data_IF_431725797512
#
_entry.id   IF_431725797512
#
_cell.length_a   1.000
_cell.length_b   1.000
_cell.length_c   1.000
_cell.angle_alpha   90.00
_cell.angle_beta   90.00
_cell.angle_gamma   90.00
#
_symmetry.space_group_name_H-M   'P 1'
#
loop_
_entity.id
_entity.type
_entity.pdbx_description
1 polymer ?
#
# COMPACT_ATOMS: atom_id res chain seq x y z
N UNK A 1 29.30 43.17 45.36
CA UNK A 1 27.86 43.03 45.38
C UNK A 1 27.41 41.39 45.24
N UNK A 2 27.29 40.40 46.74
CA UNK A 2 27.59 39.27 46.45
C UNK A 2 26.17 38.93 47.76
N UNK A 3 25.57 37.63 47.43
CA UNK A 3 24.03 37.46 47.98
C UNK A 3 23.16 37.24 47.25
N UNK A 4 22.63 36.10 47.63
CA UNK A 4 22.42 35.10 48.52
C UNK A 4 21.46 33.92 48.45
N UNK A 5 21.80 32.48 48.95
CA UNK A 5 20.54 31.53 48.54
C UNK A 5 19.52 31.72 49.14
N UNK A 6 18.04 30.79 48.82
CA UNK A 6 17.15 30.70 49.37
C UNK A 6 15.71 29.38 49.12
N UNK A 7 16.26 27.87 49.69
CA UNK A 7 15.22 26.75 49.35
C UNK A 7 14.35 26.89 50.49
N UNK A 8 13.24 26.17 50.08
CA UNK A 8 12.19 25.84 50.91
C UNK A 8 10.86 26.35 51.02
N UNK A 9 9.74 25.89 51.00
CA UNK A 9 9.21 24.61 51.61
C UNK A 9 7.97 23.68 51.28
N UNK A 10 7.65 22.60 51.90
CA UNK A 10 7.08 21.84 51.53
C UNK A 10 5.30 21.98 52.02
N UNK A 11 4.25 21.43 51.64
CA UNK A 11 3.10 20.59 52.08
C UNK A 11 2.10 21.47 52.53
N UNK A 12 0.51 21.33 52.49
CA UNK A 12 -0.32 19.76 52.44
C UNK A 12 -1.47 19.80 51.98
N UNK A 13 -2.25 18.99 51.20
CA UNK A 13 -3.41 18.09 50.90
C UNK A 13 -5.07 19.04 50.70
N UNK A 14 -5.44 18.30 50.02
CA UNK A 14 -7.00 17.99 49.32
C UNK A 14 -8.25 18.94 50.43
N UNK A 15 -9.38 19.49 49.13
CA UNK A 15 -10.01 18.45 49.37
C UNK A 15 -11.06 18.48 48.20
N UNK A 16 -12.03 17.56 47.91
CA UNK A 16 -12.97 17.04 46.78
C UNK A 16 -14.41 17.71 46.62
N UNK A 17 -15.03 18.37 45.84
CA UNK A 17 -16.10 18.25 45.82
C UNK A 17 -16.91 18.37 44.35
N UNK A 18 -17.66 17.63 44.15
CA UNK A 18 -18.31 17.32 42.14
C UNK A 18 -19.41 18.77 42.03
N UNK A 19 -19.98 18.99 40.72
CA UNK A 19 -20.95 19.52 40.37
C UNK A 19 -21.32 20.34 39.32
N UNK A 20 -21.34 19.30 38.18
CA UNK A 20 -22.73 19.56 37.16
C UNK A 20 -22.35 21.04 36.39
N UNK A 21 -21.96 21.24 35.26
CA UNK A 21 -23.13 21.69 34.14
C UNK A 21 -21.77 21.71 32.88
N UNK A 22 -22.22 20.98 31.88
CA UNK A 22 -23.70 21.17 30.46
C UNK A 22 -23.54 19.98 29.88
N UNK A 23 -24.62 19.52 28.59
CA UNK A 23 -24.94 19.04 28.11
C UNK A 23 -24.63 19.53 26.46
N UNK A 24 -23.83 18.98 25.83
CA UNK A 24 -24.31 19.19 24.39
C UNK A 24 -22.99 17.85 23.63
N UNK A 25 -24.03 16.82 23.24
CA UNK A 25 -24.68 16.56 22.25
C UNK A 25 -23.61 16.37 20.83
N UNK A 26 -23.81 15.02 20.87
CA UNK A 26 -23.79 13.99 19.22
C UNK A 26 -22.18 14.56 18.65
N UNK A 27 -20.73 13.75 18.37
CA UNK A 27 -21.03 12.74 17.40
C UNK A 27 -19.48 11.35 17.85
N UNK A 28 -20.05 10.40 17.61
CA UNK A 28 -19.61 9.22 17.72
C UNK A 28 -18.45 9.35 17.58
N UNK A 29 -17.48 9.70 17.38
CA UNK A 29 -15.64 9.15 16.82
C UNK A 29 -16.19 7.22 17.15
N UNK A 30 -16.59 6.97 16.30
CA UNK A 30 -16.18 5.35 16.05
C UNK A 30 -14.79 4.90 15.61
N UNK A 31 -14.08 5.43 16.92
CA UNK A 31 -12.86 4.61 15.93
C UNK A 31 -13.01 3.10 15.45
N UNK A 32 -13.22 3.07 14.11
CA UNK A 32 -13.60 1.72 13.94
C UNK A 32 -12.28 1.55 13.98
N UNK A 33 -11.81 0.28 14.24
CA UNK A 33 -10.35 -0.83 14.26
C UNK A 33 -10.89 -1.31 13.43
N UNK A 34 -10.96 -0.76 12.17
CA UNK A 34 -10.29 -2.23 10.88
C UNK A 34 -9.69 -2.97 11.01
N UNK A 35 -9.86 -4.07 11.98
CA UNK A 35 -8.67 -5.05 12.06
C UNK A 35 -8.79 -5.94 10.89
N UNK A 36 -8.28 -5.50 9.75
CA UNK A 36 -8.21 -5.79 8.39
C UNK A 36 -6.96 -6.89 8.67
N UNK A 37 -7.41 -8.24 8.05
CA UNK A 37 -6.16 -9.02 7.22
C UNK A 37 -5.13 -8.19 6.22
N UNK A 38 -4.20 -7.49 6.87
CA UNK A 38 -3.59 -7.51 5.72
C UNK A 38 -2.66 -8.64 5.40
N UNK A 39 -2.80 -8.41 3.94
CA UNK A 39 -2.12 -9.61 3.59
C UNK A 39 -0.56 -8.89 2.80
N UNK A 40 -1.07 -7.54 2.69
CA UNK A 40 0.39 -6.50 2.36
C UNK A 40 1.08 -6.00 3.80
N UNK A 41 2.09 -6.16 4.26
CA UNK A 41 2.00 -5.43 5.30
C UNK A 41 2.41 -4.08 5.49
N UNK A 42 1.29 -3.04 6.47
CA UNK A 42 1.35 -1.65 6.55
C UNK A 42 2.42 -1.04 5.95
N UNK A 43 2.92 -0.50 5.07
CA UNK A 43 3.97 0.21 4.86
C UNK A 43 5.12 0.62 6.28
N UNK A 44 5.77 -0.40 6.71
CA UNK A 44 6.49 -0.38 8.06
C UNK A 44 7.41 0.45 7.61
N UNK A 45 8.33 1.18 8.34
CA UNK A 45 9.87 1.77 8.23
C UNK A 45 10.67 0.43 8.13
N UNK A 46 10.87 -0.51 6.91
CA UNK A 46 11.36 -1.28 7.04
C UNK A 46 12.67 -0.60 6.85
N UNK A 47 14.05 -0.86 7.96
CA UNK A 47 15.41 -0.43 7.04
C UNK A 47 15.61 -1.15 5.75
N UNK A 48 15.67 -0.49 4.34
CA UNK A 48 16.55 -0.25 3.28
C UNK A 48 17.49 -1.60 3.44
N UNK A 49 16.63 -2.94 3.44
CA UNK A 49 17.26 -4.26 3.48
C UNK A 49 17.74 -4.47 2.02
N UNK A 50 18.80 -4.89 2.38
CA UNK A 50 20.33 -5.44 1.46
C UNK A 50 20.01 -6.57 1.10
N UNK A 51 19.68 -7.10 -0.30
CA UNK A 51 19.56 -8.36 -0.80
C UNK A 51 20.87 -8.90 -1.50
N UNK A 52 20.80 -9.86 -2.08
CA UNK A 52 21.58 -10.46 -3.07
C UNK A 52 21.42 -11.71 -3.78
N UNK A 53 21.43 -11.38 -5.04
CA UNK A 53 20.19 -12.61 -5.79
C UNK A 53 21.51 -13.80 -5.29
N UNK A 54 20.51 -15.20 -5.75
CA UNK A 54 21.44 -15.99 -5.31
C UNK A 54 21.27 -17.01 -6.59
N UNK A 55 19.90 -16.89 -7.03
CA UNK A 55 19.60 -18.08 -8.29
C UNK A 55 18.41 -16.92 -9.38
N UNK A 56 18.65 -17.07 -10.38
CA UNK A 56 17.74 -16.63 -11.50
C UNK A 56 17.38 -17.36 -12.28
N UNK A 57 15.98 -18.21 -12.44
CA UNK A 57 15.38 -19.39 -12.82
C UNK A 57 13.87 -18.60 -14.01
N UNK A 58 14.41 -18.57 -15.20
CA UNK A 58 14.01 -17.31 -15.80
C UNK A 58 12.95 -16.29 -15.62
N UNK A 59 11.70 -16.36 -15.55
CA UNK A 59 11.56 -14.97 -14.73
C UNK A 59 11.21 -15.06 -12.92
N UNK A 60 11.59 -16.00 -12.40
CA UNK A 60 11.53 -16.48 -11.27
C UNK A 60 13.24 -15.89 -10.26
N UNK A 61 13.06 -15.40 -9.45
CA UNK A 61 15.07 -14.89 -9.17
C UNK A 61 14.75 -14.70 -7.51
N UNK A 62 15.55 -16.01 -7.11
CA UNK A 62 15.39 -16.24 -5.36
C UNK A 62 17.02 -14.83 -4.76
N UNK A 63 16.31 -14.39 -4.17
CA UNK A 63 16.95 -12.91 -3.22
C UNK A 63 17.28 -13.41 -1.46
N UNK A 64 18.36 -13.40 -1.45
CA UNK A 64 18.78 -13.56 -0.33
C UNK A 64 18.88 -12.37 0.65
N UNK A 65 18.94 -12.36 1.43
CA UNK A 65 18.50 -10.82 2.70
C UNK A 65 19.85 -11.04 3.90
N UNK A 66 20.31 -10.15 4.16
CA UNK A 66 21.50 -10.80 5.44
C UNK A 66 20.57 -10.52 6.72
N UNK A 67 19.61 -9.47 7.18
CA UNK A 67 19.19 -9.23 8.21
C UNK A 67 17.68 -8.52 7.32
N UNK A 68 16.33 -8.64 8.16
CA UNK A 68 15.15 -7.79 7.23
C UNK A 68 14.26 -8.73 6.42
N UNK A 69 14.28 -9.71 6.50
CA UNK A 69 13.01 -10.09 5.46
C UNK A 69 11.89 -9.36 5.12
N UNK A 70 12.04 -8.97 3.81
CA UNK A 70 10.85 -8.34 3.44
C UNK A 70 9.46 -9.15 3.16
N UNK A 71 8.16 -8.50 3.67
CA UNK A 71 7.07 -9.08 3.42
C UNK A 71 6.77 -9.68 2.45
N UNK A 72 5.84 -10.36 1.77
CA UNK A 72 5.11 -10.90 0.64
C UNK A 72 4.30 -9.82 0.14
N UNK A 73 4.32 -9.94 -1.38
CA UNK A 73 3.90 -8.31 -2.07
C UNK A 73 5.02 -7.29 -1.97
N UNK A 74 5.97 -7.00 -1.21
CA UNK A 74 6.86 -5.89 -1.45
C UNK A 74 7.35 -6.13 -2.43
N UNK A 75 7.96 -4.91 -3.43
CA UNK A 75 8.81 -4.62 -4.06
C UNK A 75 9.97 -4.58 -3.93
N UNK A 76 11.08 -5.00 -4.67
CA UNK A 76 12.96 -5.10 -4.56
C UNK A 76 13.13 -4.33 -5.62
N UNK A 77 13.91 -3.89 -5.45
CA UNK A 77 15.09 -3.24 -7.26
C UNK A 77 16.03 -3.48 -7.22
N UNK A 78 16.77 -4.08 -8.15
CA UNK A 78 17.90 -4.52 -8.20
C UNK A 78 18.69 -2.88 -8.46
N UNK A 79 19.98 -2.85 -7.84
CA UNK A 79 20.45 -1.82 -8.44
C UNK A 79 21.63 -2.28 -9.86
N UNK A 80 22.53 -1.17 -9.84
CA UNK A 80 23.36 -1.49 -10.83
C UNK A 80 22.60 -1.56 -12.33
N UNK A 81 22.31 -1.10 -12.74
CA UNK A 81 21.40 -1.43 -14.15
C UNK A 81 21.23 -0.40 -15.01
N UNK A 82 20.81 -0.30 -16.20
CA UNK A 82 20.58 0.77 -17.02
C UNK A 82 18.89 0.90 -17.00
N UNK A 83 18.59 -0.37 -17.28
CA UNK A 83 17.06 -0.56 -16.98
C UNK A 83 16.63 -0.42 -15.22
N UNK A 84 15.48 0.25 -15.25
CA UNK A 84 14.56 -0.03 -13.82
C UNK A 84 14.24 -1.55 -14.24
N UNK A 85 15.12 -2.68 -12.88
CA UNK A 85 14.17 -3.99 -12.99
C UNK A 85 13.62 -4.28 -11.53
N UNK A 86 12.27 -4.19 -11.53
CA UNK A 86 11.43 -4.19 -10.14
C UNK A 86 10.91 -5.92 -10.14
N UNK A 87 11.41 -6.46 -8.96
CA UNK A 87 10.98 -8.18 -8.70
C UNK A 87 10.04 -7.81 -7.34
N UNK A 88 8.90 -8.99 -7.24
CA UNK A 88 8.02 -8.77 -6.62
C UNK A 88 8.00 -10.10 -5.74
N UNK A 89 7.82 -9.72 -4.20
CA UNK A 89 8.25 -11.30 -3.77
C UNK A 89 6.61 -11.98 -3.17
N UNK A 90 7.06 -13.05 -3.77
CA UNK A 90 6.20 -13.88 -3.87
C UNK A 90 5.48 -14.88 -2.78
N UNK A 91 7.19 -15.33 -2.10
CA UNK A 91 7.00 -16.07 -0.94
C UNK A 91 8.54 -16.37 -0.42
N UNK A 92 8.53 -16.67 0.75
CA UNK A 92 9.49 -16.61 1.72
C UNK A 92 9.90 -18.74 1.76
N UNK A 93 11.21 -18.86 1.21
CA UNK A 93 11.36 -20.36 1.03
C UNK A 93 12.46 -20.14 1.97
N UNK A 94 12.99 -19.92 3.70
CA UNK A 94 13.61 -20.52 4.31
C UNK A 94 15.26 -19.89 4.18
N UNK A 95 15.94 -19.66 4.90
CA UNK A 95 17.02 -19.13 4.80
C UNK A 95 16.94 -17.83 4.62
N UNK A 96 16.64 -17.19 5.05
CA UNK A 96 16.41 -15.44 5.06
C UNK A 96 16.80 -15.28 3.35
N UNK A 97 15.94 -16.08 2.54
CA UNK A 97 15.61 -16.45 1.10
C UNK A 97 14.45 -16.04 0.65
N UNK A 98 14.09 -15.12 -0.07
CA UNK A 98 12.50 -14.58 -0.88
C UNK A 98 13.08 -15.30 -2.45
N UNK A 99 11.64 -15.50 -2.76
CA UNK A 99 11.63 -16.09 -3.87
C UNK A 99 10.64 -15.11 -4.68
N UNK A 100 11.57 -14.49 -5.65
CA UNK A 100 10.74 -13.16 -6.21
C UNK A 100 10.12 -13.13 -7.34
N UNK A 101 9.43 -12.56 -8.27
CA UNK A 101 9.14 -12.76 -9.65
C UNK A 101 9.45 -11.48 -10.05
N UNK A 102 10.21 -11.62 -11.69
CA UNK A 102 10.66 -9.88 -12.32
C UNK A 102 9.62 -9.47 -12.99
N UNK A 103 9.26 -8.10 -12.77
CA UNK A 103 8.39 -7.33 -13.80
C UNK A 103 8.85 -7.41 -15.24
N UNK A 104 10.08 -8.03 -15.89
CA UNK A 104 10.34 -7.30 -17.05
C UNK A 104 11.48 -7.91 -17.23
N UNK A 105 12.18 -8.44 -18.20
CA UNK A 105 13.41 -9.26 -18.59
C UNK A 105 14.83 -9.55 -17.24
N UNK A 106 15.38 -11.36 -17.23
CA UNK A 106 15.99 -11.35 -16.24
C UNK A 106 17.52 -11.01 -16.70
N UNK A 107 17.21 -10.80 -18.05
CA UNK A 107 19.06 -10.80 -18.80
C UNK A 107 20.20 -9.92 -18.12
N UNK A 108 21.00 -10.69 -18.29
CA UNK A 108 22.05 -9.99 -17.42
C UNK A 108 22.17 -10.04 -15.71
N UNK A 109 21.50 -10.38 -15.40
CA UNK A 109 21.27 -10.61 -14.13
C UNK A 109 22.64 -11.67 -13.57
N UNK A 110 23.31 -11.39 -12.26
CA UNK A 110 24.63 -12.06 -11.88
C UNK A 110 24.50 -12.46 -10.71
N UNK A 111 24.54 -13.18 -10.22
CA UNK A 111 24.58 -13.88 -8.34
C UNK A 111 25.28 -12.82 -7.62
N UNK A 112 25.11 -12.54 -6.58
CA UNK A 112 25.60 -11.67 -5.66
C UNK A 112 25.61 -10.35 -6.29
N UNK A 113 24.41 -10.09 -7.38
CA UNK A 113 23.90 -8.58 -7.54
C UNK A 113 22.99 -7.93 -6.53
N UNK A 114 23.34 -6.85 -6.08
CA UNK A 114 22.63 -6.18 -4.84
C UNK A 114 21.04 -5.71 -5.04
N UNK A 115 20.10 -6.11 -4.53
CA UNK A 115 18.82 -5.71 -4.49
C UNK A 115 18.58 -4.92 -3.13
N UNK A 116 17.50 -4.14 -3.37
CA UNK A 116 17.19 -3.13 -2.19
C UNK A 116 15.79 -3.23 -2.41
N UNK A 117 15.53 -3.63 -1.09
CA UNK A 117 13.76 -3.90 -0.60
C UNK A 117 13.30 -2.08 -0.62
N UNK A 118 12.40 -2.16 -1.39
CA UNK A 118 11.04 -0.75 -1.46
C UNK A 118 10.57 -0.43 -0.24
N UNK A 119 10.58 -1.18 0.23
CA UNK A 119 9.90 -0.77 1.95
C UNK A 119 7.74 -1.43 1.68
N UNK A 120 7.26 -1.29 0.28
CA UNK A 120 6.05 -1.14 -0.33
C UNK A 120 5.71 -2.62 -1.00
N UNK A 121 4.48 -2.36 -1.50
CA UNK A 121 3.94 -3.22 -2.74
C UNK A 121 4.34 -2.39 -3.81
N UNK A 122 4.47 -2.70 -5.47
CA UNK A 122 4.46 -2.47 -6.64
C UNK A 122 3.42 -1.16 -6.33
N UNK A 123 3.82 0.12 -6.60
CA UNK A 123 3.02 1.38 -6.30
C UNK A 123 3.14 2.29 -7.55
N UNK A 124 1.86 2.00 -8.38
CA UNK A 124 1.55 3.13 -9.41
C UNK A 124 0.82 4.47 -9.52
N UNK A 125 1.10 5.22 -10.57
CA UNK A 125 0.42 6.62 -10.49
C UNK A 125 -0.98 6.20 -10.96
N UNK A 126 -1.72 7.00 -10.37
CA UNK A 126 -3.57 6.75 -10.34
C UNK A 126 -3.89 8.37 -10.10
N UNK A 127 -5.30 8.71 -10.85
CA UNK A 127 -5.90 9.54 -11.13
C UNK A 127 -6.21 10.26 -12.29
N UNK A 128 -6.91 11.20 -12.39
CA UNK A 128 -7.22 12.30 -13.78
C UNK A 128 -6.05 12.30 -14.94
N UNK A 129 -4.92 12.05 -14.14
CA UNK A 129 -3.70 12.47 -14.56
C UNK A 129 -2.75 11.37 -15.64
N UNK A 130 -3.48 10.43 -15.53
CA UNK A 130 -3.03 9.41 -16.38
C UNK A 130 -4.35 8.84 -17.09
N UNK A 131 -5.03 9.87 -17.35
CA UNK A 131 -6.20 9.62 -18.66
C UNK A 131 -5.62 9.55 -19.71
N UNK A 132 -5.95 8.43 -20.76
CA UNK A 132 -5.21 8.51 -22.50
C UNK A 132 -3.70 8.33 -21.94
N UNK A 133 -3.01 8.03 -21.26
CA UNK A 133 -1.46 7.62 -20.89
C UNK A 133 -1.31 5.83 -21.09
N UNK A 134 -0.76 5.67 -21.70
CA UNK A 134 0.10 3.94 -21.67
C UNK A 134 0.96 3.63 -20.74
N UNK A 135 0.83 2.83 -19.89
CA UNK A 135 1.81 2.56 -18.65
C UNK A 135 1.77 1.23 -18.38
N UNK A 136 3.03 0.54 -18.35
CA UNK A 136 3.58 -0.87 -17.81
C UNK A 136 3.04 -0.95 -16.69
N UNK A 137 3.64 -2.33 -16.06
CA UNK A 137 2.83 -2.79 -14.68
C UNK A 137 3.49 -2.41 -13.33
N UNK A 138 4.90 -1.68 -13.58
CA UNK A 138 5.55 -1.05 -12.74
C UNK A 138 5.27 0.59 -12.70
N UNK A 139 3.92 0.49 -13.35
CA UNK A 139 3.45 2.17 -13.93
C UNK A 139 4.77 3.40 -14.33
N UNK A 140 5.10 2.97 -15.06
CA UNK A 140 6.09 3.84 -16.33
C UNK A 140 5.67 3.89 -16.95
N UNK A 141 5.24 5.14 -17.97
CA UNK A 141 4.75 5.04 -19.45
C UNK A 141 5.56 4.88 -20.36
N UNK A 142 5.13 4.05 -21.54
CA UNK A 142 5.32 3.80 -22.98
C UNK A 142 5.42 4.28 -23.80
N UNK A 143 4.55 5.57 -23.26
CA UNK A 143 3.60 6.43 -25.01
C UNK A 143 4.98 7.47 -25.27
N UNK A 144 6.05 7.59 -24.80
CA UNK A 144 7.13 8.15 -25.65
C UNK A 144 6.66 9.78 -25.12
N UNK A 145 5.66 9.85 -24.40
CA UNK A 145 4.87 11.25 -23.83
C UNK A 145 5.52 11.98 -23.06
N UNK A 146 6.62 11.92 -22.24
CA UNK A 146 7.73 12.01 -21.02
C UNK A 146 7.05 11.38 -19.96
N UNK A 147 6.85 11.73 -18.51
CA UNK A 147 6.56 11.19 -17.52
C UNK A 147 5.24 11.57 -16.94
N UNK A 148 4.68 10.94 -16.22
CA UNK A 148 3.17 10.99 -15.95
C UNK A 148 3.41 11.65 -13.93
N UNK A 149 3.20 12.90 -14.25
CA UNK A 149 2.71 13.92 -13.03
C UNK A 149 1.98 13.69 -12.48
N UNK A 150 1.55 12.79 -11.30
CA UNK A 150 1.07 12.47 -10.45
C UNK A 150 1.41 13.24 -8.94
N UNK A 151 0.20 13.45 -8.54
CA UNK A 151 0.26 13.39 -6.88
C UNK A 151 -0.04 12.28 -5.97
N UNK A 152 -0.81 11.33 -7.24
CA UNK A 152 -1.43 10.16 -5.85
C UNK A 152 -1.09 8.31 -6.74
N UNK A 153 -0.56 7.87 -5.88
CA UNK A 153 0.44 6.64 -6.10
C UNK A 153 -0.49 5.60 -5.19
N UNK A 154 -0.98 4.58 -5.42
CA UNK A 154 -1.98 3.16 -5.25
C UNK A 154 -0.87 1.91 -5.24
N UNK A 155 -0.94 1.14 -3.83
CA UNK A 155 -0.43 -0.19 -4.46
C UNK A 155 -1.39 -1.15 -5.36
N UNK A 156 -0.87 -2.23 -6.07
CA UNK A 156 -1.42 -2.96 -6.71
C UNK A 156 -2.16 -4.24 -6.26
N UNK A 157 -1.67 -4.30 -5.29
CA UNK A 157 -2.48 -5.27 -3.90
C UNK A 157 -2.85 -4.36 -3.13
N UNK A 158 -4.39 -4.47 -3.28
CA UNK A 158 -5.44 -3.76 -2.03
C UNK A 158 -6.30 -5.34 -1.94
N UNK A 159 -6.99 -4.79 -0.59
CA UNK A 159 -7.54 -6.05 -0.08
C UNK A 159 -9.14 -5.58 -0.84
N UNK A 160 -9.63 -6.67 -0.57
CA UNK A 160 -11.11 -6.76 -1.36
C UNK A 160 -11.93 -6.05 -0.27
N UNK A 161 -13.26 -5.05 -0.75
CA UNK A 161 -13.71 -4.41 0.29
C UNK A 161 -14.59 -5.53 1.17
N UNK A 162 -14.97 -4.56 2.37
CA UNK A 162 -15.90 -5.71 3.24
C UNK A 162 -17.05 -5.82 3.23
N UNK A 163 -17.81 -6.47 3.92
CA UNK A 163 -19.14 -7.09 3.58
C UNK A 163 -19.87 -5.78 3.54
N UNK A 164 -19.34 -4.90 4.45
CA UNK A 164 -20.35 -3.83 5.37
C UNK A 164 -20.89 -2.65 3.96
N UNK A 165 -19.44 -2.72 3.61
CA UNK A 165 -19.17 -1.61 1.90
C UNK A 165 -19.71 -1.91 0.59
N UNK A 166 -20.11 -3.56 0.73
CA UNK A 166 -20.78 -4.14 -0.56
C UNK A 166 -21.97 -3.55 -0.69
N UNK A 167 -22.64 -2.96 -2.15
CA UNK A 167 -23.68 -2.02 -2.18
C UNK A 167 -24.51 -3.60 -2.74
N UNK A 168 -25.94 -3.68 -2.39
CA UNK A 168 -27.48 -4.36 -2.84
C UNK A 168 -27.84 -4.25 -3.39
N UNK A 169 -27.65 -3.10 -3.78
CA UNK A 169 -28.63 -1.90 -5.60
C UNK A 169 -27.92 -2.92 -6.67
N UNK A 170 -28.78 -3.57 -7.87
CA UNK A 170 -28.53 -4.25 -8.64
C UNK A 170 -28.97 -3.26 -9.80
N UNK A 171 -27.76 -2.38 -10.10
CA UNK A 171 -27.81 -1.77 -11.52
C UNK A 171 -27.43 -2.36 -12.58
N UNK A 172 -28.13 -1.94 -13.69
CA UNK A 172 -28.04 -2.88 -14.74
C UNK A 172 -26.61 -2.04 -15.56
N UNK A 173 -25.71 -2.34 -15.65
CA UNK A 173 -24.53 -2.04 -16.52
C UNK A 173 -24.98 -2.78 -18.21
N UNK A 174 -24.77 -2.40 -19.43
CA UNK A 174 -25.11 -2.85 -20.32
C UNK A 174 -24.76 -1.72 -21.42
N UNK A 175 -24.74 -2.48 -22.65
CA UNK A 175 -25.23 -1.50 -23.77
C UNK A 175 -26.30 -0.36 -23.60
N UNK A 176 -26.27 0.66 -24.23
CA UNK A 176 -27.57 1.52 -23.96
C UNK A 176 -29.00 0.73 -24.54
N UNK A 177 -28.28 0.17 -25.52
CA UNK A 177 -29.58 -0.36 -26.44
C UNK A 177 -30.54 -1.53 -25.68
N UNK A 178 -29.58 -2.21 -25.04
CA UNK A 178 -29.69 -3.51 -24.33
C UNK A 178 -30.66 -3.01 -22.64
N UNK A 179 -29.72 -2.04 -22.42
CA UNK A 179 -30.37 -1.69 -20.72
C UNK A 179 -31.72 -0.91 -21.27
N UNK A 180 -32.04 -0.33 -21.98
CA UNK A 180 -33.46 0.73 -23.04
C UNK A 180 -34.30 -0.72 -23.05
N UNK A 181 -33.78 -1.31 -23.69
CA UNK A 181 -34.99 -2.33 -24.64
C UNK A 181 -35.75 -3.04 -22.81
N UNK A 182 -35.10 -3.74 -22.33
CA UNK A 182 -35.29 -4.24 -20.67
C UNK A 182 -35.68 -3.35 -19.91
N UNK A 183 -35.65 -2.19 -20.05
CA UNK A 183 -36.09 -1.43 -18.51
C UNK A 183 -37.23 -1.09 -18.98
N UNK A 184 -37.86 -0.66 -21.07
CA UNK A 184 -38.93 -1.00 -21.24
C UNK A 184 -40.09 -2.04 -20.90
N UNK A 185 -39.48 -3.45 -21.07
CA UNK A 185 -39.66 -4.47 -20.78
C UNK A 185 -40.42 -4.82 -19.55
N UNK A 186 -39.50 -4.35 -18.76
CA UNK A 186 -39.98 -4.12 -16.98
C UNK A 186 -40.86 -2.94 -16.37
N UNK A 187 -41.14 -1.84 -17.36
CA UNK A 187 -41.78 -1.46 -16.83
C UNK A 187 -42.95 -1.71 -17.73
N UNK A 188 -43.48 -2.57 -18.84
CA UNK A 188 -44.39 -3.35 -18.94
C UNK A 188 -45.20 -4.44 -18.25
N UNK A 189 -44.16 -4.97 -17.93
CA UNK A 189 -44.41 -6.45 -16.89
C UNK A 189 -44.87 -5.56 -15.76
N UNK A 190 -45.10 -4.32 -15.49
CA UNK A 190 -45.39 -3.77 -13.56
C UNK A 190 -46.30 -3.12 -14.24
N UNK A 191 -47.12 -2.85 -14.96
CA UNK A 191 -48.18 -2.15 -15.50
C UNK A 191 -49.26 -2.62 -15.37
#
# INVERSE_FOLDING_TARGET
>A
MLGSAGRRCCGVLRAFKPGINSLKTITGKHAVVYSGRTYAAPAAQAALANGRIVAVIGAVVDVQFDEGLPPILNALEVAGRDSRLVLEVAQHLGENTVRTIAMDGTEGLVRGQKVLDTGAPIRIPVGPETLGRIMNVIGEPIDERGPITTKLTAPIHAEAPEFTDMSQAFYMVGPIEEVVQKAEKLAEEHS
#
